data_IF_492097946102
#
_entry.id   IF_492097946102
#
_cell.length_a   1.000
_cell.length_b   1.000
_cell.length_c   1.000
_cell.angle_alpha   90.00
_cell.angle_beta   90.00
_cell.angle_gamma   90.00
#
_symmetry.space_group_name_H-M   'P 1'
#
loop_
_entity.id
_entity.type
_entity.pdbx_description
1 polymer ?
#
# COMPACT_ATOMS: atom_id res chain seq x y z
N UNK A 1 6.15 -12.95 -8.41
CA UNK A 1 6.72 -11.73 -8.50
C UNK A 1 6.02 -11.19 -6.67
N UNK A 2 6.39 -9.95 -6.00
CA UNK A 2 6.45 -9.66 -5.03
C UNK A 2 6.48 -8.17 -5.16
N UNK A 3 5.37 -7.64 -4.47
CA UNK A 3 5.61 -6.00 -4.78
C UNK A 3 6.51 -5.11 -3.53
N UNK A 4 7.22 -4.52 -3.88
CA UNK A 4 8.30 -3.72 -2.98
C UNK A 4 7.52 -2.10 -3.51
N UNK A 5 7.85 -1.22 -2.18
CA UNK A 5 7.60 0.04 -1.97
C UNK A 5 8.82 0.74 -2.12
N UNK A 6 8.82 1.72 -2.99
CA UNK A 6 10.50 2.75 -2.98
C UNK A 6 10.45 3.27 -1.88
N UNK A 7 11.53 3.19 -1.01
CA UNK A 7 11.82 4.31 -0.38
C UNK A 7 12.52 5.82 -0.50
N UNK A 8 13.75 5.14 -1.78
CA UNK A 8 14.08 6.23 -2.00
C UNK A 8 15.08 6.14 -3.42
N UNK A 9 15.17 7.03 -3.81
CA UNK A 9 15.69 6.73 -5.60
C UNK A 9 16.92 8.24 -5.71
N UNK A 10 18.02 7.69 -5.64
CA UNK A 10 19.41 8.43 -5.87
C UNK A 10 20.09 8.26 -6.97
N UNK A 11 21.45 9.13 -6.82
CA UNK A 11 22.51 8.63 -7.71
C UNK A 11 23.39 8.58 -7.04
N UNK A 12 23.91 7.36 -7.48
CA UNK A 12 25.37 6.83 -6.87
C UNK A 12 26.33 7.45 -7.32
N UNK A 13 27.67 6.58 -7.45
CA UNK A 13 29.15 7.78 -7.93
C UNK A 13 28.61 7.27 -9.81
N UNK A 14 29.76 7.95 -10.23
CA UNK A 14 29.34 8.05 -11.77
C UNK A 14 27.99 8.27 -12.30
N UNK A 15 27.11 8.73 -11.35
CA UNK A 15 25.76 9.56 -11.84
C UNK A 15 24.65 8.50 -12.26
N UNK A 16 25.38 7.34 -11.81
CA UNK A 16 24.04 5.91 -11.73
C UNK A 16 22.72 5.79 -11.15
N UNK A 17 21.85 5.61 -11.29
CA UNK A 17 20.60 6.04 -10.73
C UNK A 17 20.26 5.03 -10.04
N UNK A 18 19.84 4.79 -8.86
CA UNK A 18 19.62 3.15 -7.71
C UNK A 18 18.26 3.91 -7.45
N UNK A 19 17.59 2.55 -7.08
CA UNK A 19 16.31 2.90 -6.03
C UNK A 19 16.79 2.14 -5.10
N UNK A 20 16.07 2.06 -3.64
CA UNK A 20 16.05 1.44 -2.56
C UNK A 20 14.23 1.15 -2.42
N UNK A 21 14.18 -0.18 -2.01
CA UNK A 21 12.85 -0.47 -1.59
C UNK A 21 12.78 -1.42 0.16
N UNK A 22 12.00 -1.23 0.34
CA UNK A 22 11.14 -1.74 1.69
C UNK A 22 12.16 -2.58 2.30
N UNK A 23 12.30 -3.48 1.79
CA UNK A 23 12.85 -5.05 1.66
C UNK A 23 14.51 -5.08 2.19
N UNK A 24 14.56 -3.68 1.12
CA UNK A 24 16.58 -3.63 1.56
C UNK A 24 17.10 -3.92 0.46
N UNK A 25 16.56 -4.50 -0.61
CA UNK A 25 16.88 -4.23 -1.85
C UNK A 25 17.42 -3.08 -2.80
N UNK A 26 18.90 -3.03 -3.44
CA UNK A 26 19.40 -1.51 -4.58
C UNK A 26 19.05 -2.62 -5.64
N UNK A 27 17.94 -1.61 -6.55
CA UNK A 27 18.13 -1.85 -8.02
C UNK A 27 18.21 -0.66 -8.90
N UNK A 28 19.30 -0.90 -9.54
CA UNK A 28 20.34 0.28 -10.23
C UNK A 28 19.82 0.00 -11.35
N UNK A 29 19.43 1.27 -12.27
CA UNK A 29 18.61 1.93 -13.44
C UNK A 29 17.34 1.20 -13.93
N UNK A 30 16.55 1.95 -12.55
CA UNK A 30 15.06 1.92 -12.68
C UNK A 30 14.75 3.09 -13.88
N UNK A 31 13.47 2.35 -14.31
CA UNK A 31 12.65 3.42 -15.02
C UNK A 31 13.11 4.98 -14.44
N UNK A 32 12.84 6.08 -15.33
CA UNK A 32 12.99 7.44 -14.37
C UNK A 32 11.91 8.09 -14.07
N UNK A 33 10.49 7.47 -14.53
CA UNK A 33 9.18 7.63 -14.12
C UNK A 33 9.10 7.27 -12.75
N UNK A 34 9.38 6.26 -11.60
CA UNK A 34 9.58 5.83 -10.84
C UNK A 34 9.62 6.92 -9.93
N UNK A 35 8.87 7.11 -8.46
CA UNK A 35 9.81 8.17 -7.79
C UNK A 35 9.51 7.42 -6.46
N UNK A 36 9.95 8.81 -5.67
CA UNK A 36 9.85 7.90 -3.53
C UNK A 36 8.11 7.54 -3.40
N UNK A 37 7.59 6.45 -2.63
CA UNK A 37 6.94 5.82 -2.58
C UNK A 37 5.77 5.33 -3.40
N UNK A 38 6.34 5.51 -4.69
CA UNK A 38 5.68 4.21 -5.38
C UNK A 38 5.96 2.52 -5.18
N UNK A 39 5.14 2.01 -5.79
CA UNK A 39 5.40 0.93 -5.55
C UNK A 39 5.71 -0.22 -6.65
N UNK A 40 7.16 -1.03 -7.06
CA UNK A 40 6.77 -1.75 -8.38
C UNK A 40 7.06 -3.18 -7.88
N UNK A 41 6.50 -3.95 -8.89
CA UNK A 41 6.26 -5.40 -9.39
C UNK A 41 7.67 -5.87 -9.33
N UNK A 42 8.37 -6.66 -8.47
CA UNK A 42 9.34 -7.04 -8.71
C UNK A 42 9.80 -8.54 -9.59
N UNK A 43 10.01 -8.83 -10.27
CA UNK A 43 10.33 -10.48 -10.14
C UNK A 43 11.35 -10.96 -9.52
N UNK A 44 10.84 -11.96 -8.87
CA UNK A 44 11.84 -12.56 -7.76
C UNK A 44 13.10 -13.30 -8.07
N UNK A 45 12.74 -14.11 -9.41
CA UNK A 45 14.05 -14.91 -10.21
C UNK A 45 14.78 -14.09 -10.64
N UNK A 46 14.55 -12.88 -11.41
CA UNK A 46 15.53 -12.32 -12.09
C UNK A 46 16.00 -10.79 -11.53
N UNK A 47 15.05 -11.07 -10.55
CA UNK A 47 15.55 -9.79 -9.71
C UNK A 47 15.10 -8.26 -10.60
N UNK A 48 14.37 -8.43 -11.94
CA UNK A 48 13.72 -7.21 -12.33
C UNK A 48 13.09 -6.54 -12.00
N UNK A 49 12.51 -5.33 -12.46
CA UNK A 49 11.23 -4.54 -11.83
C UNK A 49 10.70 -5.18 -13.48
N UNK A 50 9.26 -5.58 -13.02
CA UNK A 50 8.11 -5.86 -14.73
C UNK A 50 7.48 -4.94 -14.99
N UNK A 51 6.83 -3.93 -13.70
CA UNK A 51 5.71 -3.15 -13.67
C UNK A 51 5.99 -1.98 -12.45
N UNK A 52 5.45 -0.76 -12.42
CA UNK A 52 5.39 -0.65 -11.68
C UNK A 52 3.68 0.65 -11.31
N UNK A 53 3.37 0.90 -9.86
CA UNK A 53 2.47 1.77 -9.66
C UNK A 53 2.62 2.93 -8.77
N UNK A 54 2.52 3.96 -9.51
CA UNK A 54 2.63 5.38 -9.20
C UNK A 54 1.59 5.91 -7.62
N UNK A 55 2.27 6.41 -6.81
CA UNK A 55 1.79 6.69 -5.14
C UNK A 55 0.29 7.88 -5.69
N UNK A 56 -0.89 7.54 -5.95
CA UNK A 56 -1.93 8.38 -6.52
C UNK A 56 -3.05 8.83 -6.23
N UNK A 57 -3.78 9.16 -5.97
CA UNK A 57 -5.58 9.52 -5.92
C UNK A 57 -5.85 8.37 -6.19
N UNK A 58 -6.72 7.79 -5.93
CA UNK A 58 -7.62 6.88 -6.88
C UNK A 58 -7.13 5.45 -7.12
N UNK A 59 -5.78 4.77 -6.26
CA UNK A 59 -4.72 3.80 -6.25
C UNK A 59 -5.33 3.00 -4.93
N UNK A 60 -5.51 1.69 -5.11
CA UNK A 60 -5.86 1.17 -3.83
C UNK A 60 -4.41 0.73 -2.96
N UNK A 61 -4.71 1.37 -1.76
CA UNK A 61 -3.60 0.86 -0.84
C UNK A 61 -3.61 0.50 0.66
N UNK A 62 -2.79 -0.57 1.12
CA UNK A 62 -2.96 -1.21 2.42
C UNK A 62 -2.17 -0.46 3.43
N UNK A 63 -2.89 -0.25 4.53
CA UNK A 63 -2.03 -0.07 5.62
C UNK A 63 -0.79 -0.52 6.42
N UNK A 64 0.23 -0.36 6.37
CA UNK A 64 1.45 -0.97 7.13
C UNK A 64 1.67 -0.83 8.47
N UNK A 65 0.99 0.34 9.14
CA UNK A 65 1.30 0.74 10.40
C UNK A 65 0.55 1.53 11.26
N UNK A 66 0.32 2.11 12.61
CA UNK A 66 -0.27 2.57 13.04
C UNK A 66 -1.76 1.92 13.54
N UNK A 67 -2.77 2.80 13.93
CA UNK A 67 -4.09 1.91 14.58
C UNK A 67 -5.04 1.43 13.14
N UNK A 68 -4.75 1.50 12.02
CA UNK A 68 -5.69 1.76 10.93
C UNK A 68 -4.82 0.50 10.27
N UNK A 69 -3.42 0.04 10.87
CA UNK A 69 -2.78 -1.65 10.06
C UNK A 69 -3.75 -2.60 9.47
N UNK A 70 -3.43 -3.24 8.46
CA UNK A 70 -4.33 -4.12 7.68
C UNK A 70 -5.55 -3.80 7.30
N UNK A 71 -5.86 -2.52 6.89
CA UNK A 71 -7.25 -1.96 6.31
C UNK A 71 -6.68 -1.40 5.03
N UNK A 72 -7.74 -1.41 4.32
CA UNK A 72 -7.30 -1.82 2.66
C UNK A 72 -8.57 -0.57 2.22
N UNK A 73 -8.38 0.17 1.48
CA UNK A 73 -8.98 0.82 0.65
C UNK A 73 -7.77 1.71 -0.25
N UNK A 74 -9.02 2.50 -1.20
CA UNK A 74 -8.43 3.45 -2.14
C UNK A 74 -7.86 5.05 -1.53
N UNK A 75 -7.20 5.28 -2.10
CA UNK A 75 -6.45 6.85 -1.78
C UNK A 75 -7.62 7.98 -2.38
N UNK A 76 -8.57 8.87 -1.23
CA UNK A 76 -9.40 9.61 -1.97
C UNK A 76 -8.32 11.04 -2.00
N UNK A 77 -7.80 11.36 -0.96
CA UNK A 77 -6.86 12.64 -0.35
C UNK A 77 -5.54 12.33 -0.36
N UNK A 78 -4.35 13.36 -0.51
CA UNK A 78 -3.24 13.42 0.34
C UNK A 78 -3.11 14.89 0.53
N UNK A 79 -3.17 15.58 1.75
CA UNK A 79 -2.40 16.14 2.60
C UNK A 79 -1.35 16.22 2.42
N UNK A 80 -0.88 17.49 1.59
CA UNK A 80 0.50 18.13 2.07
C UNK A 80 0.39 18.88 2.90
N UNK A 81 1.99 18.68 4.29
CA UNK A 81 1.88 19.83 5.26
C UNK A 81 3.46 19.86 5.28
N UNK A 82 4.00 21.28 4.52
CA UNK A 82 5.15 21.55 4.42
C UNK A 82 6.02 20.82 5.73
N UNK A 83 6.96 20.74 5.89
CA UNK A 83 7.78 20.65 7.15
C UNK A 83 7.40 19.79 7.91
N UNK A 84 6.76 18.55 7.76
CA UNK A 84 5.65 17.75 8.26
C UNK A 84 5.42 16.46 7.55
N UNK A 85 4.66 15.53 8.54
CA UNK A 85 3.69 14.15 7.62
C UNK A 85 3.39 14.84 6.83
N UNK A 86 3.28 14.12 5.61
CA UNK A 86 1.81 13.83 5.01
C UNK A 86 0.93 13.63 5.27
N UNK A 87 -0.82 13.64 5.38
CA UNK A 87 -1.81 13.16 5.49
C UNK A 87 -2.71 12.25 4.31
N UNK A 88 -2.49 10.91 4.52
CA UNK A 88 -3.26 10.47 3.41
C UNK A 88 -4.49 9.78 4.24
N UNK A 89 -5.97 10.40 2.92
CA UNK A 89 -7.13 9.85 3.81
C UNK A 89 -7.43 8.53 2.42
N UNK A 90 -8.14 7.33 3.51
CA UNK A 90 -8.23 6.51 2.29
C UNK A 90 -9.59 5.98 2.99
N UNK A 91 -10.74 5.46 1.95
CA UNK A 91 -11.88 4.85 1.87
C UNK A 91 -11.92 3.62 1.41
N UNK A 92 -12.37 2.72 2.46
CA UNK A 92 -12.17 1.02 2.10
C UNK A 92 -13.56 1.00 1.21
N UNK A 93 -13.97 -0.20 0.78
CA UNK A 93 -15.39 -0.69 -0.12
C UNK A 93 -16.59 -0.84 0.37
N UNK A 94 -16.27 -0.71 2.02
CA UNK A 94 -17.78 -0.65 3.16
C UNK A 94 -17.87 0.84 3.29
N UNK A 95 -17.23 1.97 2.94
CA UNK A 95 -17.47 3.17 2.79
C UNK A 95 -16.80 4.21 3.98
N UNK A 96 -16.17 3.31 4.67
CA UNK A 96 -15.52 3.70 5.96
C UNK A 96 -14.08 4.86 5.21
N UNK A 97 -14.37 6.31 6.14
CA UNK A 97 -12.62 7.01 5.30
C UNK A 97 -12.15 6.84 7.15
N UNK A 98 -10.83 7.00 7.53
CA UNK A 98 -9.78 7.30 7.94
C UNK A 98 -8.62 7.22 7.02
N UNK A 99 -7.70 7.84 7.98
CA UNK A 99 -6.30 8.66 7.53
C UNK A 99 -5.36 8.13 8.22
N UNK A 100 -4.55 8.22 7.69
CA UNK A 100 -2.86 7.62 8.03
C UNK A 100 -2.16 8.35 7.81
N UNK A 101 -0.73 8.43 8.13
CA UNK A 101 0.69 9.12 7.86
C UNK A 101 1.18 8.49 6.59
N UNK A 102 1.81 8.88 5.34
CA UNK A 102 1.83 8.08 4.22
C UNK A 102 3.18 7.37 4.83
N UNK A 103 3.95 7.61 5.51
CA UNK A 103 5.03 6.43 6.01
C UNK A 103 4.42 4.87 5.82
N UNK A 104 2.94 4.88 6.59
CA UNK A 104 2.19 3.73 6.82
C UNK A 104 1.39 3.28 5.96
N UNK A 105 1.09 3.93 4.57
CA UNK A 105 0.77 3.89 3.14
C UNK A 105 1.63 2.67 2.42
N UNK A 106 1.08 1.88 1.76
CA UNK A 106 1.64 1.01 0.61
C UNK A 106 0.53 0.96 -0.40
N UNK A 107 0.86 1.36 -1.73
CA UNK A 107 -0.07 0.70 -3.06
C UNK A 107 -0.16 -0.46 -3.26
N UNK A 108 -0.90 -0.96 -3.32
CA UNK A 108 -0.86 -2.51 -3.62
C UNK A 108 -1.34 -2.98 -5.12
N UNK A 109 -2.05 -2.04 -5.72
CA UNK A 109 -2.47 -1.76 -7.08
C UNK A 109 -2.68 -0.74 -7.50
N UNK A 110 -3.72 -1.00 -9.37
CA UNK A 110 -3.85 0.46 -9.85
C UNK A 110 -5.56 0.69 -9.39
N UNK A 111 -5.87 1.76 -9.83
CA UNK A 111 -7.52 2.11 -9.39
C UNK A 111 -8.12 1.32 -8.19
N UNK A 112 -8.90 0.77 -8.23
CA UNK A 112 -9.42 -0.50 -7.33
C UNK A 112 -9.38 -1.59 -7.40
N UNK A 113 -8.31 -2.39 -8.38
CA UNK A 113 -7.90 -3.53 -8.47
C UNK A 113 -6.65 -3.96 -7.68
N UNK A 114 -6.49 -5.21 -6.59
CA UNK A 114 -5.14 -5.10 -6.53
C UNK A 114 -4.72 -5.52 -7.13
N UNK A 115 -3.06 -5.80 -7.43
CA UNK A 115 -2.43 -6.75 -8.14
C UNK A 115 -1.77 -8.36 -6.94
N UNK A 116 -2.27 -7.93 -5.83
CA UNK A 116 -1.75 -8.96 -4.88
C UNK A 116 -3.43 -9.64 -4.40
N UNK A 117 -3.22 -10.80 -4.20
CA UNK A 117 -4.46 -11.34 -3.05
C UNK A 117 -5.06 -10.93 -1.94
N UNK A 118 -5.73 -10.83 -1.41
CA UNK A 118 -6.46 -10.29 -0.49
C UNK A 118 -6.66 -11.42 0.85
N UNK A 119 -6.10 -10.92 1.81
CA UNK A 119 -6.54 -12.04 2.85
C UNK A 119 -8.38 -11.50 3.12
N UNK A 120 -8.45 -12.76 4.21
CA UNK A 120 -10.10 -12.99 4.25
C UNK A 120 -10.50 -11.87 4.96
N UNK A 121 -11.93 -11.18 4.52
CA UNK A 121 -12.31 -9.58 5.02
C UNK A 121 -11.57 -8.95 3.99
N UNK A 122 -10.74 -8.38 3.25
CA UNK A 122 -10.50 -7.90 2.19
C UNK A 122 -9.89 -6.76 2.79
N UNK A 123 -9.15 -6.72 4.00
CA UNK A 123 -9.09 -5.28 4.87
C UNK A 123 -10.24 -4.46 5.29
N UNK A 124 -11.23 -4.85 5.61
CA UNK A 124 -12.28 -4.15 6.16
C UNK A 124 -12.01 -4.26 7.16
N UNK A 125 -12.14 -3.20 8.48
CA UNK A 125 -12.52 -3.44 9.53
C UNK A 125 -13.53 -3.61 10.28
N UNK A 126 -14.33 -4.31 10.54
CA UNK A 126 -15.62 -4.15 11.01
C UNK A 126 -15.90 -3.62 12.61
N UNK A 127 -16.87 -3.04 13.01
CA UNK A 127 -17.17 -2.78 14.27
C UNK A 127 -17.11 -3.46 14.96
N UNK A 128 -17.07 -3.33 16.47
CA UNK A 128 -17.20 -4.10 17.43
C UNK A 128 -18.39 -4.83 17.70
N UNK A 129 -19.48 -4.20 17.09
CA UNK A 129 -20.39 -4.65 17.42
C UNK A 129 -20.86 -5.85 16.11
N UNK A 130 -20.85 -5.31 14.88
CA UNK A 130 -20.96 -6.51 13.91
C UNK A 130 -19.72 -7.14 13.90
N UNK A 131 -18.87 -7.48 14.32
CA UNK A 131 -18.04 -8.85 14.26
C UNK A 131 -18.86 -9.67 15.44
N UNK A 132 -19.41 -8.97 16.59
CA UNK A 132 -20.00 -9.92 17.66
C UNK A 132 -21.13 -10.72 16.84
N UNK A 133 -22.09 -9.70 15.83
CA UNK A 133 -23.40 -9.84 15.31
C UNK A 133 -22.38 -11.34 14.19
N UNK A 134 -21.41 -11.19 13.43
CA UNK A 134 -21.20 -12.26 12.76
C UNK A 134 -20.91 -13.55 13.33
N UNK A 135 -19.82 -13.42 14.52
CA UNK A 135 -19.22 -14.28 15.09
C UNK A 135 -20.49 -14.93 15.90
N UNK A 136 -21.72 -14.63 16.69
CA UNK A 136 -22.19 -15.27 16.88
C UNK A 136 -23.31 -15.80 15.83
N UNK A 137 -23.90 -15.29 15.00
CA UNK A 137 -24.31 -15.77 13.66
C UNK A 137 -23.48 -16.99 12.81
N UNK A 138 -22.00 -17.03 12.95
CA UNK A 138 -21.47 -18.61 12.90
C UNK A 138 -22.18 -19.42 13.85
N UNK A 139 -21.74 -19.10 15.01
CA UNK A 139 -21.91 -20.14 16.44
C UNK A 139 -23.63 -20.43 15.88
N UNK A 140 -24.90 -19.81 15.54
CA UNK A 140 -25.93 -20.66 15.47
C UNK A 140 -25.87 -21.39 13.79
N UNK A 141 -25.04 -20.93 12.95
CA UNK A 141 -25.50 -21.96 11.45
C UNK A 141 -24.13 -23.18 11.86
N UNK A 142 -23.60 -23.02 12.89
CA UNK A 142 -22.65 -24.20 13.08
C UNK A 142 -23.20 -25.30 14.28
N UNK A 143 -24.49 -24.82 14.82
CA UNK A 143 -25.30 -25.81 15.36
C UNK A 143 -26.31 -26.30 14.38
#
# INVERSE_FOLDING_TARGET
FKLCKVRSVQFGQKGIPYLNTYDGRTIRYPDPLIKANDTIKLDIESGKIVDFVKFDVGNVVMVTGGRNRGRIGVIKNREKHKGSFEIIHVQDAAGHEFATRLGNVFTIGKGTKPWVSLPKGKGIKLSIIEEARKRNAAAVAAA
#
